data_IF_858500835319
#
_entry.id   IF_858500835319
#
_cell.length_a   1.000
_cell.length_b   1.000
_cell.length_c   1.000
_cell.angle_alpha   90.00
_cell.angle_beta   90.00
_cell.angle_gamma   90.00
#
_symmetry.space_group_name_H-M   'P 1'
#
loop_
_entity.id
_entity.type
_entity.pdbx_description
1 polymer ?
#
# COMPACT_ATOMS: atom_id res chain seq x y z
N UNK A 1 5.82 -11.92 2.84
CA UNK A 1 5.20 -10.97 3.77
C UNK A 1 6.36 -9.91 4.22
N UNK A 2 6.16 -8.66 3.71
CA UNK A 2 6.61 -7.61 4.98
C UNK A 2 5.69 -7.47 6.28
N UNK A 3 6.08 -7.70 7.17
CA UNK A 3 4.91 -7.69 8.75
C UNK A 3 5.71 -6.25 9.30
N UNK A 4 4.25 -5.36 9.45
CA UNK A 4 4.09 -4.27 10.20
C UNK A 4 4.21 -4.91 11.63
N UNK A 5 5.06 -3.53 12.65
CA UNK A 5 5.07 -3.49 13.77
C UNK A 5 3.42 -3.63 14.87
N UNK A 6 2.74 -3.68 13.74
CA UNK A 6 1.33 -3.55 14.53
C UNK A 6 0.29 -5.03 14.01
N UNK A 7 1.44 -5.93 13.46
CA UNK A 7 0.88 -7.36 12.90
C UNK A 7 0.09 -6.88 11.42
N UNK A 8 0.10 -6.10 10.69
CA UNK A 8 -0.47 -5.79 9.69
C UNK A 8 0.55 -6.02 8.75
N UNK A 9 -0.43 -6.95 7.37
CA UNK A 9 0.73 -7.29 6.29
C UNK A 9 0.54 -6.29 5.29
N UNK A 10 1.49 -5.84 4.68
CA UNK A 10 1.27 -5.38 3.08
C UNK A 10 0.74 -6.41 2.56
N UNK A 11 -0.13 -6.18 1.61
CA UNK A 11 -1.08 -7.14 0.59
C UNK A 11 -0.64 -6.39 -0.66
N UNK A 12 -0.13 -7.06 -1.80
CA UNK A 12 -0.53 -7.05 -3.07
C UNK A 12 -2.09 -7.08 -3.31
N UNK A 13 -3.13 -6.22 -3.15
CA UNK A 13 -4.91 -6.33 -3.41
C UNK A 13 -5.26 -6.48 -5.04
N UNK A 14 -6.44 -6.71 -5.00
CA UNK A 14 -7.28 -7.74 -5.91
C UNK A 14 -7.52 -6.66 -7.54
N UNK A 15 -7.79 -7.10 -8.40
CA UNK A 15 -8.55 -6.21 -9.04
C UNK A 15 -9.96 -5.39 -8.76
N UNK A 16 -9.55 -4.23 -8.51
CA UNK A 16 -10.79 -3.25 -8.41
C UNK A 16 -10.97 -2.29 -9.60
N UNK A 17 -12.24 -2.50 -9.95
CA UNK A 17 -12.15 -1.34 -11.04
C UNK A 17 -11.07 -1.32 -12.63
N UNK A 18 -10.99 -1.94 -13.12
CA UNK A 18 -10.17 -2.63 -14.24
C UNK A 18 -8.65 -2.20 -13.69
N UNK A 19 -8.35 -2.14 -12.01
CA UNK A 19 -6.74 -1.74 -11.76
C UNK A 19 -6.94 -2.93 -10.64
N UNK A 20 -5.28 -3.74 -10.27
CA UNK A 20 -4.90 -3.66 -9.49
C UNK A 20 -4.10 -2.81 -7.98
N UNK A 21 -4.71 -2.81 -6.90
CA UNK A 21 -4.64 -2.01 -6.08
C UNK A 21 -3.79 -2.55 -4.82
N UNK A 22 -2.48 -1.84 -4.12
CA UNK A 22 -2.25 -2.78 -3.36
C UNK A 22 -3.13 -2.17 -1.86
N UNK A 23 -3.25 -3.21 -0.43
CA UNK A 23 -3.92 -2.77 0.35
C UNK A 23 -3.33 -3.51 1.89
N UNK A 24 -4.16 -3.73 2.97
CA UNK A 24 -3.53 -4.18 3.83
C UNK A 24 -4.53 -5.54 4.19
N UNK A 25 -3.71 -6.36 4.87
CA UNK A 25 -5.00 -7.79 5.27
C UNK A 25 -4.61 -7.32 7.12
N UNK A 26 -5.52 -7.64 6.75
CA UNK A 26 -6.51 -7.69 8.70
C UNK A 26 -7.64 -8.58 8.58
N UNK A 27 -7.31 -10.11 9.40
CA UNK A 27 -8.65 -10.65 9.91
C UNK A 27 -9.08 -11.43 8.90
N UNK A 28 -8.02 -12.05 7.72
CA UNK A 28 -8.20 -12.64 6.60
C UNK A 28 -8.61 -11.88 5.85
N UNK A 29 -9.18 -10.86 5.63
CA UNK A 29 -9.46 -9.59 4.48
C UNK A 29 -8.65 -8.85 3.79
N UNK A 30 -8.54 -8.10 2.71
CA UNK A 30 -7.70 -7.38 2.12
C UNK A 30 -8.35 -6.38 2.07
N UNK A 31 -7.69 -5.11 2.93
CA UNK A 31 -8.97 -3.53 2.52
C UNK A 31 -7.81 -2.48 1.95
N UNK A 32 -8.99 -2.38 0.50
CA UNK A 32 -7.86 -1.31 -0.13
C UNK A 32 -9.15 -0.37 -0.06
N UNK A 33 -8.21 0.71 -0.28
CA UNK A 33 -8.42 2.21 -0.35
C UNK A 33 -8.56 2.64 -1.70
N UNK A 34 -9.57 2.84 -2.14
CA UNK A 34 -10.10 3.23 -3.47
C UNK A 34 -11.63 4.23 -3.19
N UNK A 35 -11.50 5.46 -4.27
CA UNK A 35 -12.12 6.34 -4.46
C UNK A 35 -13.32 6.69 -2.90
N UNK A 36 -12.43 7.05 -2.31
CA UNK A 36 -12.66 7.80 -0.68
C UNK A 36 -12.94 6.72 0.25
N UNK A 37 -12.79 5.16 -0.29
CA UNK A 37 -13.48 3.86 0.40
C UNK A 37 -12.39 3.25 1.26
N UNK A 38 -12.47 2.96 2.09
CA UNK A 38 -11.82 1.29 2.43
C UNK A 38 -12.80 0.03 1.92
N UNK A 39 -12.18 -0.59 0.94
CA UNK A 39 -13.18 -1.66 0.18
C UNK A 39 -12.32 -3.07 0.55
N UNK A 40 -13.15 -3.57 1.86
CA UNK A 40 -12.85 -5.59 2.29
C UNK A 40 -13.09 -5.87 1.27
N UNK A 41 -12.25 -6.91 0.80
CA UNK A 41 -11.63 -8.42 -0.05
C UNK A 41 -11.54 -9.48 0.37
N UNK A 42 -12.32 -10.92 0.17
CA UNK A 42 -11.87 -11.83 0.48
C UNK A 42 -10.95 -12.69 0.07
N UNK A 43 -10.91 -12.48 -1.55
CA UNK A 43 -9.60 -12.79 -2.30
C UNK A 43 -9.09 -11.92 -2.68
N UNK A 44 -7.63 -12.41 -2.56
CA UNK A 44 -6.35 -11.05 -2.87
C UNK A 44 -5.40 -11.57 -3.22
N UNK A 45 -4.37 -11.52 -3.63
CA UNK A 45 -2.96 -11.48 -3.52
C UNK A 45 -1.84 -11.13 -2.10
N UNK A 46 -1.08 -12.08 -2.12
CA UNK A 46 0.48 -11.32 -0.89
C UNK A 46 1.57 -11.07 -1.51
N UNK A 47 1.99 -9.95 -1.46
CA UNK A 47 3.43 -9.74 -2.07
C UNK A 47 4.32 -10.10 -1.11
N UNK A 48 4.51 -11.23 -1.32
CA UNK A 48 5.86 -12.48 -0.73
C UNK A 48 7.36 -11.97 -1.14
N UNK A 49 8.33 -11.98 -0.38
CA UNK A 49 9.93 -11.83 -0.84
C UNK A 49 10.60 -13.42 -0.83
N UNK A 50 10.30 -13.85 -1.26
CA UNK A 50 10.85 -15.81 -1.05
C UNK A 50 12.65 -16.05 -1.08
N UNK A 51 13.10 -15.12 -1.81
CA UNK A 51 14.16 -14.83 -2.16
C UNK A 51 15.20 -13.92 -1.21
N UNK A 52 14.09 -13.39 -0.22
CA UNK A 52 14.79 -12.76 0.89
C UNK A 52 15.68 -11.30 0.50
N UNK A 53 15.11 -10.91 -0.43
CA UNK A 53 15.83 -9.76 -0.70
C UNK A 53 15.43 -8.75 0.06
N UNK A 54 16.96 -7.67 0.10
CA UNK A 54 16.49 -6.83 0.39
C UNK A 54 15.44 -5.85 0.38
N UNK A 55 14.79 -5.56 1.63
CA UNK A 55 13.82 -4.09 1.78
C UNK A 55 13.64 -3.01 2.24
N UNK A 56 13.81 -1.93 1.81
CA UNK A 56 14.05 -0.69 3.07
C UNK A 56 13.05 0.28 2.91
N UNK A 57 12.08 1.04 3.73
CA UNK A 57 11.44 1.96 3.48
C UNK A 57 12.15 3.60 3.47
N UNK A 58 11.93 3.76 2.31
CA UNK A 58 12.66 5.27 2.43
C UNK A 58 11.67 6.39 2.42
N UNK A 59 11.57 7.34 3.19
CA UNK A 59 10.95 8.60 3.50
C UNK A 59 10.79 8.84 2.11
N UNK A 60 9.37 9.60 1.96
CA UNK A 60 9.11 10.46 0.14
C UNK A 60 8.01 11.12 1.09
N UNK A 61 7.71 12.23 0.13
CA UNK A 61 6.50 13.15 0.45
C UNK A 61 6.10 13.80 -1.21
N UNK A 62 5.14 14.42 -1.31
CA UNK A 62 4.30 15.08 -2.34
C UNK A 62 4.41 14.77 -3.71
N UNK A 63 4.43 13.34 -3.67
CA UNK A 63 4.19 12.35 -4.62
C UNK A 63 5.98 11.52 -5.20
N UNK A 64 6.87 12.01 -4.53
CA UNK A 64 7.94 11.82 -4.60
C UNK A 64 8.25 10.23 -4.72
N UNK A 65 8.61 9.09 -5.32
CA UNK A 65 8.86 7.74 -5.67
C UNK A 65 10.49 7.95 -6.23
N UNK A 66 10.72 6.89 -4.75
CA UNK A 66 12.06 6.50 -5.37
C UNK A 66 12.68 5.43 -6.12
N UNK A 67 13.82 6.02 -6.51
CA UNK A 67 14.69 4.65 -7.37
C UNK A 67 14.50 3.06 -6.53
N UNK A 68 14.13 1.91 -7.22
CA UNK A 68 14.08 0.99 -7.16
C UNK A 68 12.01 0.93 -5.99
N UNK A 69 11.86 1.62 -6.04
CA UNK A 69 10.20 1.11 -5.85
C UNK A 69 9.37 0.51 -5.84
N UNK A 70 8.85 -0.37 -5.06
CA UNK A 70 8.49 -1.83 -5.52
C UNK A 70 7.11 -1.44 -6.08
N UNK A 71 6.30 -1.89 -7.30
CA UNK A 71 5.11 -1.74 -7.83
C UNK A 71 4.32 -2.37 -7.13
N UNK A 72 3.13 -2.02 -6.81
CA UNK A 72 2.05 -3.12 -5.75
C UNK A 72 0.90 -2.86 -6.52
N UNK A 73 0.90 -2.65 -8.27
CA UNK A 73 -0.76 -2.49 -8.54
C UNK A 73 -0.25 -1.43 -10.02
N UNK A 74 -1.43 -1.29 -10.69
CA UNK A 74 -2.13 -0.44 -11.63
C UNK A 74 -3.06 -0.47 -11.78
N UNK A 75 -3.42 0.90 -12.13
CA UNK A 75 -4.72 1.45 -13.09
C UNK A 75 -4.47 1.89 -14.51
N UNK A 76 -5.74 1.84 -14.99
CA UNK A 76 -5.52 2.80 -16.23
C UNK A 76 -4.72 3.90 -16.39
N UNK A 77 -3.89 4.05 -16.88
CA UNK A 77 -2.63 4.97 -17.55
C UNK A 77 -1.70 5.36 -15.38
N UNK A 78 -2.26 4.54 -15.14
CA UNK A 78 -1.30 4.62 -13.57
C UNK A 78 -0.42 3.41 -12.93
N UNK A 79 0.75 3.99 -12.57
CA UNK A 79 1.34 2.86 -11.82
C UNK A 79 1.33 3.36 -10.73
N UNK A 80 0.83 2.08 -9.16
CA UNK A 80 0.54 2.33 -8.39
C UNK A 80 1.97 1.84 -7.32
N UNK A 81 2.67 2.62 -6.68
CA UNK A 81 4.10 1.57 -5.62
C UNK A 81 3.04 2.07 -4.35
N UNK A 82 3.61 0.79 -3.70
CA UNK A 82 3.87 0.49 -2.03
C UNK A 82 4.05 1.68 -1.28
N UNK A 83 3.35 2.52 -0.39
CA UNK A 83 3.94 3.09 0.56
C UNK A 83 3.27 2.81 1.51
N UNK A 84 3.74 3.46 3.08
CA UNK A 84 2.96 3.40 4.39
C UNK A 84 3.32 4.83 5.02
N UNK A 85 2.07 5.15 5.73
CA UNK A 85 2.14 5.99 6.30
C UNK A 85 1.59 6.00 7.94
N UNK A 86 1.91 6.95 8.71
CA UNK A 86 1.93 7.19 10.21
C UNK A 86 0.00 7.68 10.05
N UNK A 87 -0.38 6.72 10.55
CA UNK A 87 -1.98 7.75 11.37
C UNK A 87 -2.93 7.08 12.29
N UNK A 88 -3.54 8.08 12.67
CA UNK A 88 -4.56 7.41 14.94
C UNK A 88 -3.32 5.95 15.15
N UNK A 89 -2.11 6.58 15.91
CA UNK A 89 -1.27 5.64 16.30
C UNK A 89 -0.70 4.32 15.69
N UNK A 90 -1.02 4.09 14.45
CA UNK A 90 -0.38 2.97 14.33
C UNK A 90 0.21 3.34 12.39
N UNK A 91 0.54 2.43 12.22
CA UNK A 91 1.51 2.26 10.36
C UNK A 91 0.17 1.57 9.67
N UNK A 92 -0.04 2.39 8.36
CA UNK A 92 -0.64 1.72 7.60
C UNK A 92 -0.30 1.87 6.06
N UNK A 93 0.02 0.45 5.55
CA UNK A 93 -0.01 0.41 3.97
C UNK A 93 -1.02 0.75 3.21
N UNK A 94 -0.18 0.97 2.08
CA UNK A 94 -1.06 1.93 1.19
C UNK A 94 -0.60 2.01 -0.47
N UNK A 95 -1.13 2.98 -1.22
CA UNK A 95 -0.31 2.84 -2.43
C UNK A 95 0.11 4.75 -2.91
N UNK A 96 1.08 4.98 -3.36
CA UNK A 96 0.94 6.07 -3.93
C UNK A 96 0.09 6.95 -5.15
N UNK A 97 -0.38 7.94 -4.81
CA UNK A 97 -1.55 8.25 -5.73
C UNK A 97 -1.05 9.76 -5.68
N UNK A 98 -0.73 10.68 -6.95
CA UNK A 98 -0.74 11.90 -7.30
C UNK A 98 0.38 12.77 -6.11
N UNK A 99 0.17 13.52 -4.94
CA UNK A 99 0.92 13.52 -3.94
C UNK A 99 1.26 12.69 -2.83
N UNK A 100 0.53 12.04 -2.55
CA UNK A 100 0.21 11.75 -1.25
C UNK A 100 0.40 10.14 -1.49
N UNK A 101 0.33 9.47 -0.41
CA UNK A 101 0.07 7.82 0.27
C UNK A 101 -1.05 7.92 0.58
N UNK A 102 -2.30 7.08 0.12
CA UNK A 102 -3.81 6.80 0.54
C UNK A 102 -3.72 5.52 0.76
N UNK A 103 -4.09 5.65 2.60
CA UNK A 103 -4.50 4.05 2.61
C UNK A 103 -5.79 3.88 3.47
N UNK A 104 -6.06 2.83 3.87
CA UNK A 104 -7.86 2.18 4.31
C UNK A 104 -7.64 2.56 5.63
N UNK A 105 -8.24 3.51 6.61
CA UNK A 105 -8.94 3.00 7.86
C UNK A 105 -10.28 3.57 8.01
N UNK A 106 -10.82 2.85 9.01
CA UNK A 106 -12.54 3.08 9.42
C UNK A 106 -13.12 2.75 8.56
N UNK A 107 -13.34 2.50 6.93
CA UNK A 107 -14.02 2.77 6.25
C UNK A 107 -13.54 3.68 5.28
N UNK A 108 -12.68 4.57 5.36
CA UNK A 108 -12.45 5.24 4.51
C UNK A 108 -11.09 5.21 3.69
N UNK A 109 -10.91 5.93 2.98
CA UNK A 109 -9.51 6.09 1.97
C UNK A 109 -8.91 7.62 2.94
N UNK A 110 -7.96 7.61 3.09
CA UNK A 110 -7.36 9.01 3.61
C UNK A 110 -5.63 8.92 3.40
N UNK A 111 -5.93 10.55 3.47
CA UNK A 111 -4.64 10.60 1.71
C UNK A 111 -3.55 11.06 2.77
N UNK A 112 -2.49 10.61 2.90
CA UNK A 112 -1.34 11.37 3.75
C UNK A 112 0.10 11.91 2.91
N UNK A 113 0.61 13.05 2.56
CA UNK A 113 1.31 13.85 2.31
C UNK A 113 2.76 13.29 2.76
N UNK A 114 3.12 12.74 3.58
CA UNK A 114 4.21 12.31 4.13
C UNK A 114 4.29 11.10 4.27
N UNK A 115 5.35 10.12 3.65
CA UNK A 115 5.29 8.87 4.37
C UNK A 115 6.59 8.12 4.16
N UNK A 116 6.51 6.50 3.72
CA UNK A 116 7.91 5.92 3.17
C UNK A 116 7.19 5.36 2.02
N UNK A 117 8.06 5.02 1.10
CA UNK A 117 8.01 3.68 -0.05
C UNK A 117 8.81 2.67 0.20
N UNK A 118 8.09 1.53 -0.28
CA UNK A 118 8.58 0.51 -0.01
C UNK A 118 10.08 0.23 -1.21
N UNK A 119 11.15 0.41 -1.17
CA UNK A 119 12.40 -0.30 -2.09
C UNK A 119 13.03 -1.52 -2.08
N UNK A 120 13.35 -1.67 -3.29
CA UNK A 120 14.72 -2.46 -3.29
C UNK A 120 15.92 -1.73 -3.33
N UNK A 121 17.14 -2.10 -3.27
CA UNK A 121 18.51 -1.20 -3.08
C UNK A 121 18.84 -0.91 -4.72
#
# INVERSE_FOLDING_TARGET
MVRNPDGAYTSAGRAIENGVHPGKVVASNCNISYGGREIEIRNYEVLTNPGQRSLQWVAASGGQVPGGAVLGGQEPGRSLYICRAGYQNGVHPGKVVASNCNIGYGGKEIEIRNYEVLTTP
#
